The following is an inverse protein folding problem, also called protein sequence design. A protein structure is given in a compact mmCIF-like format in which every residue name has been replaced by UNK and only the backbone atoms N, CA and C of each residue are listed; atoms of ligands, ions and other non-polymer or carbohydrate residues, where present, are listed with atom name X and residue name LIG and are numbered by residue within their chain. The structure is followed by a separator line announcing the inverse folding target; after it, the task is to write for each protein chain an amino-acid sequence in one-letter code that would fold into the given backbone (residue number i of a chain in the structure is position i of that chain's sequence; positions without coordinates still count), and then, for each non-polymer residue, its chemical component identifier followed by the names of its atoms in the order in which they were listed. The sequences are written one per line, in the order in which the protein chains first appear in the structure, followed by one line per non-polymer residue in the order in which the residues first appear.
data_IF_523857105808
#
_entry.id   IF_523857105808
#
_cell.length_a   1.000
_cell.length_b   1.000
_cell.length_c   1.000
_cell.angle_alpha   90.00
_cell.angle_beta   90.00
_cell.angle_gamma   90.00
#
_symmetry.space_group_name_H-M   'P 1'
#
loop_
_entity.id
_entity.type
_entity.pdbx_description
1 polymer ?
#
# COMPACT_ATOMS: atom_id res chain seq x y z
N UNK A 1 11.62 -2.70 26.01
CA UNK A 1 11.60 -3.10 24.55
C UNK A 1 10.85 -2.67 23.74
N UNK A 2 11.26 -1.67 22.61
CA UNK A 2 10.27 -0.73 22.18
C UNK A 2 9.55 -2.03 20.84
N UNK A 3 8.22 -1.62 20.57
CA UNK A 3 7.97 -2.40 19.49
C UNK A 3 7.70 -1.49 18.39
N UNK A 4 8.23 -1.38 17.39
CA UNK A 4 8.11 -1.13 16.21
C UNK A 4 7.17 -1.55 15.43
N UNK A 5 5.78 -0.85 14.88
CA UNK A 5 4.90 -0.87 14.11
C UNK A 5 5.37 -0.07 12.47
N UNK A 6 5.14 -0.96 11.30
CA UNK A 6 5.02 -0.02 9.88
C UNK A 6 4.14 0.90 9.89
N UNK A 7 4.00 1.77 9.64
CA UNK A 7 3.15 3.04 9.11
C UNK A 7 3.69 3.64 7.91
N UNK A 8 5.03 3.53 7.25
CA UNK A 8 5.09 4.30 6.22
C UNK A 8 4.44 4.24 5.04
N UNK A 9 3.19 4.64 4.59
CA UNK A 9 2.46 4.31 3.86
C UNK A 9 2.33 5.81 2.84
N UNK A 10 1.87 5.22 1.57
CA UNK A 10 1.85 7.00 0.64
C UNK A 10 2.79 6.80 -0.66
N UNK A 11 3.05 8.49 -0.80
CA UNK A 11 3.64 8.75 -2.02
C UNK A 11 3.60 8.06 -3.09
N UNK A 12 4.98 8.71 -4.57
CA UNK A 12 4.88 7.80 -5.38
C UNK A 12 6.21 7.13 -5.92
N UNK A 13 5.81 5.88 -6.33
CA UNK A 13 7.97 5.32 -6.51
C UNK A 13 8.51 6.20 -7.63
N UNK A 14 9.57 6.07 -7.35
CA UNK A 14 10.83 6.84 -8.56
C UNK A 14 10.83 5.99 -9.86
N UNK A 15 10.71 6.89 -10.56
CA UNK A 15 10.87 6.75 -11.89
C UNK A 15 11.56 4.89 -12.58
N UNK A 16 12.69 5.03 -11.57
CA UNK A 16 13.88 4.23 -11.73
C UNK A 16 13.26 2.62 -10.81
N UNK A 17 12.59 2.65 -10.29
CA UNK A 17 11.71 1.57 -10.07
C UNK A 17 11.04 0.52 -10.61
N UNK A 18 11.23 -0.74 -10.21
CA UNK A 18 10.88 -1.74 -11.18
C UNK A 18 9.32 -2.24 -11.39
N UNK A 19 9.37 -2.39 -11.99
CA UNK A 19 7.82 -2.31 -12.59
C UNK A 19 7.11 -3.66 -12.42
N UNK A 20 7.80 -4.79 -12.11
CA UNK A 20 7.42 -5.88 -11.96
C UNK A 20 6.93 -6.02 -10.33
N UNK A 21 5.71 -6.20 -10.21
CA UNK A 21 5.35 -6.46 -8.53
C UNK A 21 4.96 -7.96 -8.01
N UNK A 22 5.65 -8.06 -6.89
CA UNK A 22 5.10 -9.80 -6.61
C UNK A 22 3.47 -9.77 -6.10
N UNK A 23 2.74 -8.89 -6.98
CA UNK A 23 1.21 -9.30 -6.73
C UNK A 23 0.99 -10.57 -6.86
N UNK A 24 0.34 -11.85 -6.82
CA UNK A 24 -0.02 -12.89 -6.83
C UNK A 24 -1.48 -13.02 -6.33
N UNK A 25 -2.28 -13.28 -7.85
CA UNK A 25 -3.80 -14.17 -6.99
C UNK A 25 -3.75 -15.83 -7.77
N UNK A 26 -4.16 -16.76 -6.66
CA UNK A 26 -4.79 -18.08 -6.44
C UNK A 26 -6.15 -18.11 -6.19
N UNK A 27 -6.51 -19.30 -6.41
CA UNK A 27 -7.99 -19.69 -6.23
C UNK A 27 -8.02 -19.61 -4.46
N UNK A 28 -6.67 -20.18 -3.97
CA UNK A 28 -6.44 -20.35 -2.64
C UNK A 28 -5.99 -18.78 -1.43
N UNK A 29 -5.70 -18.34 -2.14
CA UNK A 29 -4.88 -17.00 -1.47
C UNK A 29 -4.13 -15.78 -2.77
N UNK A 30 -4.19 -14.71 -1.98
CA UNK A 30 -3.61 -13.37 -3.05
C UNK A 30 -2.79 -12.50 -1.82
N UNK A 31 -1.78 -12.36 -2.38
CA UNK A 31 -0.46 -11.86 -2.32
C UNK A 31 -0.80 -10.00 -2.64
N UNK A 32 -1.13 -9.03 -1.67
CA UNK A 32 -0.82 -7.84 -1.94
C UNK A 32 0.38 -7.35 -1.46
N UNK A 33 1.34 -6.83 -1.80
CA UNK A 33 2.42 -6.12 -1.61
C UNK A 33 2.34 -4.82 -0.81
N UNK A 34 3.04 -4.45 0.27
CA UNK A 34 2.94 -2.57 0.38
C UNK A 34 3.11 -1.69 -0.17
N UNK A 35 3.49 -2.07 -1.28
CA UNK A 35 4.26 -0.94 -2.81
C UNK A 35 2.67 -0.09 -3.58
N UNK A 36 1.32 -1.19 -2.79
CA UNK A 36 -0.01 -0.90 -3.63
C UNK A 36 -0.45 0.06 -2.45
N UNK A 37 -0.24 0.56 -1.20
CA UNK A 37 -0.67 1.84 -1.18
C UNK A 37 -0.07 2.83 -1.10
N UNK A 38 -0.35 3.70 -2.38
CA UNK A 38 0.30 4.93 -2.53
C UNK A 38 -1.64 6.16 -2.62
N UNK A 39 -0.70 7.38 -2.63
CA UNK A 39 -1.77 8.34 -2.17
C UNK A 39 -2.93 8.56 -3.18
N UNK A 40 -2.70 8.05 -4.48
CA UNK A 40 -3.00 8.15 -5.83
C UNK A 40 -5.04 7.00 -5.46
N UNK A 41 -4.59 5.96 -4.45
CA UNK A 41 -5.43 4.78 -4.63
C UNK A 41 -6.33 4.80 -2.80
N UNK A 42 -6.29 6.07 -2.20
CA UNK A 42 -7.11 6.33 -1.13
C UNK A 42 -7.65 6.51 -0.94
N UNK A 43 -9.18 6.32 -0.41
CA UNK A 43 -10.48 6.57 -0.57
C UNK A 43 -10.85 7.23 0.79
N UNK A 44 -11.48 8.46 1.09
CA UNK A 44 -12.19 8.84 1.57
C UNK A 44 -13.77 8.49 2.13
N UNK A 45 -13.87 7.66 3.24
CA UNK A 45 -15.25 7.39 3.70
C UNK A 45 -16.09 8.31 4.56
N UNK A 46 -17.61 8.69 4.21
CA UNK A 46 -18.50 9.27 4.65
C UNK A 46 -18.44 9.48 6.08
N UNK A 47 -18.68 10.87 6.51
CA UNK A 47 -18.56 11.32 7.72
C UNK A 47 -17.18 11.68 8.21
N UNK A 48 -16.27 11.77 7.42
CA UNK A 48 -14.91 11.37 8.17
C UNK A 48 -13.99 12.36 7.27
N UNK A 49 -13.55 13.30 8.41
CA UNK A 49 -12.60 14.08 8.29
C UNK A 49 -11.14 14.48 8.39
N UNK A 50 -10.28 14.80 7.23
CA UNK A 50 -9.06 14.82 7.63
C UNK A 50 -8.04 13.55 7.88
N UNK A 51 -8.73 12.44 6.85
CA UNK A 51 -8.11 11.09 7.15
C UNK A 51 -7.93 11.04 5.11
#
# INVERSE_FOLDING_TARGET
MDRNYYSALGGHPPQTDMLTGRAVFTEAYAVIPRGVMRDIVTSCLPHWAKT
#
